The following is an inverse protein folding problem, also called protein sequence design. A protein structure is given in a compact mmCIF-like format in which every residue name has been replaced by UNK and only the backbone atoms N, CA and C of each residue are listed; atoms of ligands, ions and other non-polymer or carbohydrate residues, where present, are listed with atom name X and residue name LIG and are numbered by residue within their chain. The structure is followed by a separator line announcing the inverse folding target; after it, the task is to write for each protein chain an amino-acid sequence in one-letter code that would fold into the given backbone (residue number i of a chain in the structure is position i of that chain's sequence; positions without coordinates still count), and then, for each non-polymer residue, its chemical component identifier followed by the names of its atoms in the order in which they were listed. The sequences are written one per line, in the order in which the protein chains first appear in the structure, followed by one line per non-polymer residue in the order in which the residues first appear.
data_IF_723366856848
#
_entry.id   IF_723366856848
#
_cell.length_a   1.000
_cell.length_b   1.000
_cell.length_c   1.000
_cell.angle_alpha   90.00
_cell.angle_beta   90.00
_cell.angle_gamma   90.00
#
_symmetry.space_group_name_H-M   'P 1'
#
loop_
_entity.id
_entity.type
_entity.pdbx_description
1 polymer ?
#
# COMPACT_ATOMS: atom_id res chain seq x y z
N UNK A 1 10.23 -27.72 13.52
CA UNK A 1 10.02 -26.56 13.99
C UNK A 1 10.48 -25.75 13.78
N UNK A 2 12.03 -25.47 13.37
CA UNK A 2 12.79 -24.51 13.46
C UNK A 2 12.89 -23.96 11.79
N UNK A 3 12.84 -25.00 10.86
CA UNK A 3 12.25 -24.95 9.66
C UNK A 3 11.01 -24.64 8.82
N UNK A 4 9.87 -24.66 9.91
CA UNK A 4 8.54 -24.28 9.70
C UNK A 4 8.28 -22.57 9.80
N UNK A 5 9.36 -22.16 10.92
CA UNK A 5 9.46 -20.62 11.16
C UNK A 5 10.69 -20.54 10.11
N UNK A 6 11.31 -20.85 9.80
CA UNK A 6 12.39 -20.26 8.44
C UNK A 6 11.62 -19.90 7.35
N UNK A 7 10.65 -20.96 6.89
CA UNK A 7 9.38 -21.06 5.61
C UNK A 7 8.68 -20.38 5.72
N UNK A 8 8.08 -19.48 7.14
CA UNK A 8 7.08 -18.69 7.25
C UNK A 8 7.94 -17.28 7.37
N UNK A 9 9.13 -17.33 7.92
CA UNK A 9 9.62 -16.05 7.74
C UNK A 9 10.31 -15.83 6.07
N UNK A 10 10.48 -16.13 5.38
CA UNK A 10 11.13 -16.55 4.22
C UNK A 10 9.90 -16.32 3.34
N UNK A 11 8.71 -16.63 3.69
CA UNK A 11 7.11 -16.85 2.90
C UNK A 11 7.02 -15.17 3.20
N UNK A 12 6.65 -14.73 4.17
CA UNK A 12 6.86 -13.04 4.78
C UNK A 12 8.10 -11.88 4.35
N UNK A 13 9.43 -12.46 4.18
CA UNK A 13 10.20 -11.71 3.65
C UNK A 13 10.02 -12.03 1.75
N UNK A 14 9.57 -12.79 1.18
CA UNK A 14 9.54 -12.74 0.02
C UNK A 14 7.96 -11.99 -0.53
N UNK A 15 7.06 -11.95 0.56
CA UNK A 15 5.52 -11.32 0.52
C UNK A 15 5.66 -9.59 0.57
N UNK A 16 7.15 -9.44 1.05
CA UNK A 16 7.08 -8.25 2.13
C UNK A 16 7.89 -6.93 1.29
N UNK A 17 8.99 -7.08 0.61
CA UNK A 17 9.38 -6.01 0.18
C UNK A 17 9.12 -5.98 -1.30
N UNK A 18 9.47 -6.65 -2.42
CA UNK A 18 9.22 -6.57 -3.56
C UNK A 18 7.78 -6.33 -4.40
N UNK A 19 7.13 -7.92 -3.61
CA UNK A 19 6.30 -8.08 -4.57
C UNK A 19 4.68 -7.37 -4.05
N UNK A 20 4.79 -6.89 -3.09
CA UNK A 20 4.00 -6.00 -2.37
C UNK A 20 4.02 -4.58 -3.16
N UNK A 21 5.31 -4.17 -3.34
CA UNK A 21 5.37 -2.89 -4.66
C UNK A 21 3.97 -3.13 -5.18
N UNK A 22 4.44 -4.16 -6.64
CA UNK A 22 3.38 -4.65 -7.44
C UNK A 22 2.34 -4.85 -7.11
N UNK A 23 1.88 -5.25 -6.30
CA UNK A 23 0.81 -5.20 -5.53
C UNK A 23 -0.60 -4.32 -5.34
N UNK A 24 0.63 -3.65 -4.65
CA UNK A 24 0.11 -1.68 -4.49
C UNK A 24 -0.09 -1.02 -5.84
N UNK A 25 1.14 -0.96 -6.73
CA UNK A 25 0.83 -0.57 -8.11
C UNK A 25 -0.70 -0.81 -8.33
N UNK A 26 -1.06 -2.29 -8.75
CA UNK A 26 -2.16 -2.95 -9.54
C UNK A 26 -3.35 -2.60 -8.42
N UNK A 27 -3.75 -2.31 -6.97
CA UNK A 27 -4.19 -1.98 -6.23
C UNK A 27 -4.71 -0.49 -6.15
N UNK A 28 -3.87 0.36 -6.63
CA UNK A 28 -3.53 1.51 -6.89
C UNK A 28 -4.34 1.92 -8.30
N UNK A 29 -4.00 1.34 -9.42
CA UNK A 29 -4.75 1.35 -10.63
C UNK A 29 -6.22 0.74 -10.57
N UNK A 30 -6.56 -0.27 -10.12
CA UNK A 30 -7.59 -0.44 -9.86
C UNK A 30 -8.71 0.24 -9.35
N UNK A 31 -8.15 0.81 -8.20
CA UNK A 31 -8.89 2.08 -7.38
C UNK A 31 -9.79 3.16 -8.30
N UNK A 32 -8.57 3.61 -9.31
CA UNK A 32 -8.97 4.50 -9.89
C UNK A 32 -9.70 4.00 -11.08
N UNK A 33 -9.57 2.69 -11.78
CA UNK A 33 -10.51 2.79 -12.43
C UNK A 33 -12.25 2.30 -11.96
N UNK A 34 -11.84 1.89 -11.06
CA UNK A 34 -13.31 1.57 -10.45
C UNK A 34 -14.09 2.55 -9.69
N UNK A 35 -13.54 3.49 -9.19
CA UNK A 35 -13.96 4.76 -8.73
C UNK A 35 -14.47 5.92 -9.64
N UNK A 36 -14.06 5.36 -11.21
CA UNK A 36 -14.93 6.03 -12.24
C UNK A 36 -16.62 5.56 -12.21
N UNK A 37 -16.72 4.51 -11.40
CA UNK A 37 -18.15 4.00 -11.73
C UNK A 37 -19.33 4.89 -10.56
N UNK A 38 -18.54 5.61 -9.62
CA UNK A 38 -19.04 6.43 -9.04
C UNK A 38 -19.62 7.63 -9.74
N UNK A 39 -19.25 8.27 -10.72
CA UNK A 39 -20.12 9.16 -12.19
C UNK A 39 -21.21 8.66 -12.26
N UNK A 40 -22.39 9.54 -12.26
CA UNK A 40 -23.77 9.51 -12.64
C UNK A 40 -23.83 8.66 -14.20
N UNK A 41 -23.37 7.99 -14.55
CA UNK A 41 -23.46 7.46 -16.21
C UNK A 41 -24.42 6.17 -15.85
N UNK A 42 -25.25 5.75 -17.02
CA UNK A 42 -25.48 4.59 -16.81
C UNK A 42 -24.52 3.33 -17.60
N UNK A 43 -24.22 2.75 -17.13
CA UNK A 43 -23.46 1.97 -17.33
C UNK A 43 -24.37 0.47 -18.07
N UNK A 44 -23.47 -0.28 -19.17
CA UNK A 44 -24.42 -1.46 -19.64
C UNK A 44 -23.98 -2.45 -18.71
N UNK A 45 -24.92 -3.70 -18.49
CA UNK A 45 -24.98 -4.65 -17.05
C UNK A 45 -23.86 -5.22 -17.39
N UNK A 46 -22.83 -4.94 -18.20
CA UNK A 46 -21.25 -6.23 -18.44
C UNK A 46 -20.53 -5.53 -17.12
N UNK A 47 -20.69 -4.22 -17.95
CA UNK A 47 -19.69 -3.69 -16.83
C UNK A 47 -20.16 -3.12 -15.77
N UNK A 48 -21.47 -2.68 -15.03
CA UNK A 48 -21.78 -2.31 -13.80
C UNK A 48 -21.66 -4.01 -12.71
N UNK A 49 -22.04 -5.02 -13.34
CA UNK A 49 -21.63 -6.14 -12.46
C UNK A 49 -20.26 -6.44 -12.55
N UNK A 50 -19.13 -6.19 -13.17
CA UNK A 50 -18.18 -6.06 -13.07
C UNK A 50 -17.68 -4.92 -12.05
N UNK A 51 -17.80 -3.87 -11.93
CA UNK A 51 -17.51 -2.83 -10.77
C UNK A 51 -18.25 -3.46 -9.21
N UNK A 52 -18.96 -3.56 -9.47
CA UNK A 52 -19.94 -4.33 -8.48
C UNK A 52 -18.90 -5.32 -7.51
N UNK A 53 -17.93 -6.18 -8.50
CA UNK A 53 -17.00 -6.84 -7.83
C UNK A 53 -16.15 -6.40 -7.60
N UNK A 54 -15.83 -5.52 -8.35
CA UNK A 54 -14.27 -4.65 -8.57
C UNK A 54 -14.10 -4.19 -7.38
N UNK A 55 -14.99 -3.53 -6.99
CA UNK A 55 -14.96 -2.69 -5.53
C UNK A 55 -14.54 -2.99 -4.56
N UNK A 56 -14.93 -4.40 -4.28
CA UNK A 56 -14.21 -5.47 -2.47
C UNK A 56 -12.96 -5.49 -3.64
N UNK A 57 -12.08 -5.88 -4.36
CA UNK A 57 -10.72 -5.85 -4.72
C UNK A 57 -10.16 -4.53 -4.08
N UNK A 58 -10.95 -3.54 -4.44
CA UNK A 58 -10.39 -2.21 -4.74
C UNK A 58 -10.40 -1.07 -2.84
N UNK A 59 -11.17 -1.83 -2.27
CA UNK A 59 -11.43 -1.27 -0.76
C UNK A 59 -10.32 -2.36 -0.17
N UNK A 60 -9.09 -1.34 0.52
CA UNK A 60 -8.25 -2.12 1.66
C UNK A 60 -9.42 -2.82 3.07
N UNK A 61 -10.63 -3.10 2.96
CA UNK A 61 -11.77 -3.32 3.60
C UNK A 61 -10.88 -5.07 3.74
N UNK A 62 -9.68 -5.49 4.72
CA UNK A 62 -9.47 -7.00 4.32
C UNK A 62 -10.29 -7.99 6.05
N UNK A 63 -10.70 -6.81 7.18
CA UNK A 63 -11.39 -7.28 8.47
C UNK A 63 -12.66 -6.79 8.22
N UNK A 64 -13.16 -6.14 7.33
CA UNK A 64 -14.76 -5.89 7.04
C UNK A 64 -14.92 -4.74 9.01
N UNK A 65 -14.43 -4.01 8.49
CA UNK A 65 -14.27 -2.52 9.50
C UNK A 65 -15.59 -2.15 9.55
N UNK A 66 -16.16 -2.02 8.46
CA UNK A 66 -17.65 -1.90 8.61
C UNK A 66 -18.84 -2.09 9.82
N UNK A 67 -18.97 -3.65 9.41
CA UNK A 67 -19.85 -4.22 10.20
C UNK A 67 -19.34 -4.13 12.07
N UNK A 68 -17.64 -3.91 12.35
CA UNK A 68 -16.89 -3.83 13.45
C UNK A 68 -17.38 -2.65 14.00
N UNK A 69 -17.85 -1.13 13.32
CA UNK A 69 -17.71 0.35 13.49
C UNK A 69 -18.95 0.16 14.04
N UNK A 70 -20.45 -0.50 12.89
CA UNK A 70 -21.65 -0.40 13.62
C UNK A 70 -22.04 -1.29 15.00
N UNK A 71 -21.46 -2.05 15.12
CA UNK A 71 -21.11 -2.38 16.54
C UNK A 71 -20.77 -1.51 17.81
N UNK A 72 -19.26 -1.26 17.41
CA UNK A 72 -18.96 -0.18 18.41
C UNK A 72 -19.57 0.81 19.00
N UNK A 73 -19.68 1.62 17.71
CA UNK A 73 -20.14 2.86 17.37
C UNK A 73 -21.87 3.12 16.95
N UNK A 74 -21.94 4.22 17.63
CA UNK A 74 -23.78 4.79 17.26
C UNK A 74 -23.41 6.02 16.25
N UNK A 75 -23.63 6.49 15.20
CA UNK A 75 -23.11 7.54 14.77
C UNK A 75 -24.46 8.04 14.59
N UNK A 76 -24.89 10.04 13.96
CA UNK A 76 -25.84 9.79 13.25
C UNK A 76 -26.21 9.37 11.98
N UNK A 77 -27.04 8.91 11.32
CA UNK A 77 -27.16 8.83 9.81
C UNK A 77 -27.47 9.93 9.48
N UNK A 78 -26.63 9.29 8.23
CA UNK A 78 -26.75 10.91 7.03
C UNK A 78 -26.89 9.67 6.08
N UNK A 79 -27.71 10.25 4.91
CA UNK A 79 -27.91 9.58 3.69
C UNK A 79 -26.34 9.30 3.08
N UNK A 80 -26.80 8.24 1.96
CA UNK A 80 -25.06 8.36 0.94
C UNK A 80 -25.56 9.55 -0.24
N UNK A 81 -24.13 9.91 -0.32
CA UNK A 81 -24.30 10.82 -1.44
C UNK A 81 -24.96 11.12 -2.80
N UNK A 82 -25.01 9.74 -3.20
CA UNK A 82 -26.41 9.29 -4.53
C UNK A 82 -26.20 7.92 -4.71
N UNK A 83 -27.46 7.62 -5.24
CA UNK A 83 -27.55 6.09 -5.01
C UNK A 83 -26.11 5.17 -6.21
N UNK A 84 -25.45 5.83 -7.05
CA UNK A 84 -24.54 5.47 -7.21
C UNK A 84 -23.03 5.46 -6.13
N UNK A 85 -23.17 6.04 -5.18
CA UNK A 85 -22.12 6.10 -3.92
C UNK A 85 -22.79 4.65 -2.95
N UNK A 86 -24.17 4.69 -2.61
CA UNK A 86 -24.52 3.72 -1.95
C UNK A 86 -24.08 1.99 -2.64
N UNK A 87 -24.51 2.52 -4.10
CA UNK A 87 -24.16 0.77 -4.88
C UNK A 87 -22.55 0.38 -4.83
N UNK A 88 -21.78 1.40 -4.75
CA UNK A 88 -20.39 1.43 -4.71
C UNK A 88 -19.43 1.12 -2.87
N UNK A 89 -20.88 0.95 -2.20
CA UNK A 89 -20.62 0.53 -1.03
C UNK A 89 -20.22 1.84 0.66
N UNK A 90 -20.39 3.09 -0.35
CA UNK A 90 -20.53 4.20 0.40
C UNK A 90 -21.73 4.42 1.08
N UNK A 91 -21.93 4.16 2.18
CA UNK A 91 -23.85 4.15 2.43
C UNK A 91 -24.17 5.29 3.31
N UNK A 92 -23.17 5.91 3.96
CA UNK A 92 -23.00 7.14 4.63
C UNK A 92 -21.59 8.20 4.35
N UNK A 93 -21.94 9.45 4.63
CA UNK A 93 -21.01 10.24 4.64
C UNK A 93 -20.37 10.40 5.87
N UNK A 94 -20.42 9.58 7.04
CA UNK A 94 -19.22 8.89 8.05
C UNK A 94 -17.93 8.73 8.11
N UNK A 95 -17.01 9.82 8.40
CA UNK A 95 -15.59 9.38 7.93
C UNK A 95 -15.25 7.85 8.92
N UNK A 96 -15.20 7.56 9.68
CA UNK A 96 -15.24 6.17 10.34
C UNK A 96 -15.86 4.95 9.55
N UNK A 97 -17.22 4.99 9.17
CA UNK A 97 -18.21 3.75 8.59
C UNK A 97 -17.10 3.88 7.19
N UNK A 98 -16.79 5.03 6.78
CA UNK A 98 -15.91 4.99 5.00
C UNK A 98 -15.09 3.88 4.97
N UNK A 99 -14.11 4.26 6.17
CA UNK A 99 -12.83 4.40 6.44
C UNK A 99 -12.44 2.67 6.09
N UNK A 100 -13.00 1.85 6.32
CA UNK A 100 -12.76 0.33 5.89
C UNK A 100 -12.27 -0.15 7.29
N UNK A 101 -11.00 -0.67 7.12
CA UNK A 101 -10.06 -1.67 8.30
C UNK A 101 -8.80 -0.77 8.90
N UNK A 102 -9.09 0.88 7.54
CA UNK A 102 -7.90 1.55 8.59
C UNK A 102 -7.16 1.98 9.42
N UNK A 103 -8.70 2.00 10.26
CA UNK A 103 -8.46 2.34 11.69
C UNK A 103 -8.23 0.74 12.49
N UNK A 104 -8.07 -0.09 12.22
CA UNK A 104 -8.34 -1.45 12.98
C UNK A 104 -6.72 -1.36 12.84
N UNK A 105 -6.34 -1.40 11.50
CA UNK A 105 -4.72 -2.18 11.04
C UNK A 105 -3.43 -0.87 11.89
N UNK A 106 -4.84 0.50 11.80
CA UNK A 106 -3.67 1.45 12.58
C UNK A 106 -3.37 1.20 13.80
N UNK A 107 -4.78 1.10 14.90
CA UNK A 107 -4.87 0.12 16.26
C UNK A 107 -3.67 -0.78 16.40
N UNK A 108 -3.49 -2.06 15.63
CA UNK A 108 -2.60 -3.03 15.64
C UNK A 108 -1.25 -2.66 15.32
N UNK A 109 -1.12 -1.49 14.77
CA UNK A 109 0.35 -1.18 14.17
C UNK A 109 0.60 -0.20 16.11
N UNK A 110 -0.36 0.02 16.78
CA UNK A 110 0.12 0.63 17.54
C UNK A 110 0.54 -0.16 18.81
N UNK A 111 -0.24 -1.48 18.94
CA UNK A 111 -0.25 -2.84 19.75
C UNK A 111 1.30 -3.24 19.69
N UNK A 112 1.66 -3.20 18.62
CA UNK A 112 2.67 -4.41 18.23
C UNK A 112 3.76 -4.11 19.29
N UNK A 113 4.01 -2.78 19.15
CA UNK A 113 5.46 -2.60 20.22
C UNK A 113 4.77 -2.53 21.74
N UNK A 114 3.90 -2.42 22.05
CA UNK A 114 3.42 -2.38 23.21
C UNK A 114 3.32 -4.24 23.76
N UNK A 115 2.67 -4.77 22.44
CA UNK A 115 3.11 -6.40 22.96
C UNK A 115 4.56 -6.50 22.84
N UNK A 116 5.55 -6.25 22.20
CA UNK A 116 6.71 -6.51 22.52
C UNK A 116 7.54 -6.05 23.57
N UNK A 117 6.91 -4.90 24.41
CA UNK A 117 7.56 -4.17 25.40
C UNK A 117 7.08 -5.38 26.42
N UNK A 118 6.02 -5.61 26.20
CA UNK A 118 4.93 -6.32 27.09
C UNK A 118 6.03 -8.00 27.57
N UNK A 119 5.70 -8.72 26.36
CA UNK A 119 6.26 -9.87 26.07
C UNK A 119 7.95 -9.37 26.77
N UNK A 120 8.91 -8.89 25.99
CA UNK A 120 9.84 -8.52 26.89
C UNK A 120 10.24 -8.09 28.42
N UNK A 121 9.26 -7.18 29.31
CA UNK A 121 9.03 -7.56 30.43
C UNK A 121 9.07 -8.88 30.93
N UNK A 122 8.11 -9.24 30.43
CA UNK A 122 7.83 -11.27 31.33
C UNK A 122 8.79 -11.88 30.56
N UNK A 123 9.82 -11.55 29.59
CA UNK A 123 11.06 -12.80 29.64
C UNK A 123 12.00 -11.83 30.83
N UNK A 124 11.72 -10.64 31.07
CA UNK A 124 12.95 -10.40 31.86
C UNK A 124 12.58 -10.86 33.23
N UNK A 125 11.34 -10.98 33.46
CA UNK A 125 10.81 -11.59 34.77
C UNK A 125 11.47 -13.01 35.08
N UNK A 126 10.98 -13.87 33.87
CA UNK A 126 11.61 -15.54 33.33
C UNK A 126 12.53 -15.32 33.15
N UNK A 127 14.10 -14.64 33.35
CA UNK A 127 14.98 -14.43 32.78
C UNK A 127 16.12 -16.11 33.15
N UNK A 128 15.65 -17.11 34.51
CA UNK A 128 16.19 -17.80 35.04
C UNK A 128 15.62 -19.19 33.86
N UNK A 129 14.86 -18.94 33.03
CA UNK A 129 14.71 -20.30 31.98
C UNK A 129 15.48 -19.83 30.50
N UNK A 130 16.28 -20.39 30.11
CA UNK A 130 16.96 -20.36 28.99
C UNK A 130 16.27 -19.89 27.54
N UNK A 131 15.30 -20.31 27.41
CA UNK A 131 14.17 -20.00 26.26
C UNK A 131 13.63 -19.19 26.09
N UNK A 132 13.35 -18.36 27.85
CA UNK A 132 12.65 -17.38 28.04
C UNK A 132 13.81 -16.01 27.43
N UNK A 133 14.94 -16.32 27.68
CA UNK A 133 15.81 -15.62 27.14
C UNK A 133 16.15 -15.19 25.98
N UNK A 134 15.92 -16.46 25.37
CA UNK A 134 16.39 -16.32 23.11
C UNK A 134 15.28 -15.77 22.92
N UNK A 135 13.81 -15.60 23.57
CA UNK A 135 12.54 -15.31 22.82
C UNK A 135 13.12 -13.80 23.09
N UNK A 136 13.54 -12.98 24.51
CA UNK A 136 13.49 -12.11 25.11
C UNK A 136 14.52 -10.94 23.95
N UNK A 137 15.45 -11.93 23.59
CA UNK A 137 16.67 -11.37 22.59
C UNK A 137 15.75 -10.98 21.40
N UNK A 138 15.13 -12.43 20.11
CA UNK A 138 14.81 -11.96 19.68
C UNK A 138 13.71 -10.89 19.32
N UNK A 139 12.86 -10.49 20.53
CA UNK A 139 12.08 -9.68 20.34
C UNK A 139 12.39 -8.24 20.76
N UNK A 140 13.78 -7.87 21.42
CA UNK A 140 14.48 -6.90 22.01
C UNK A 140 14.57 -5.82 20.48
N UNK A 141 13.64 -5.06 19.96
CA UNK A 141 14.26 -4.46 19.03
C UNK A 141 14.43 -2.92 19.79
N UNK A 142 15.97 -2.00 19.07
CA UNK A 142 16.25 -1.28 19.84
C UNK A 142 15.53 0.45 19.49
N UNK A 143 14.42 0.44 18.81
CA UNK A 143 13.72 1.83 18.68
C UNK A 143 12.35 1.25 18.15
N UNK A 144 11.58 0.91 19.03
CA UNK A 144 10.57 1.06 19.27
C UNK A 144 9.36 2.24 18.27
N UNK A 145 9.90 3.29 18.36
CA UNK A 145 8.98 4.17 17.39
C UNK A 145 8.83 3.84 16.01
N UNK A 146 10.66 3.73 15.49
CA UNK A 146 10.34 3.94 14.26
C UNK A 146 9.84 2.85 13.60
N UNK A 147 9.24 1.73 13.76
CA UNK A 147 8.33 0.74 13.59
C UNK A 147 6.98 1.21 13.20
N UNK A 148 6.34 1.94 14.06
CA UNK A 148 5.16 2.42 14.32
C UNK A 148 5.12 3.84 13.52
N UNK A 149 5.86 4.71 13.29
CA UNK A 149 6.12 5.57 12.71
C UNK A 149 5.56 5.35 11.13
N UNK A 150 6.87 4.49 10.60
CA UNK A 150 7.01 3.64 9.33
C UNK A 150 5.80 3.15 9.15
N UNK A 151 5.52 1.78 9.90
CA UNK A 151 4.27 1.32 9.47
C UNK A 151 3.05 1.86 9.13
N UNK A 152 2.91 3.05 10.07
CA UNK A 152 1.61 4.45 9.99
C UNK A 152 1.79 5.11 8.95
N UNK A 153 2.88 5.57 8.52
CA UNK A 153 3.38 6.47 7.68
C UNK A 153 2.91 5.70 6.22
N UNK A 154 3.49 4.19 5.98
CA UNK A 154 3.54 3.26 4.71
C UNK A 154 1.61 3.12 4.52
N UNK A 155 0.98 2.81 6.12
CA UNK A 155 -0.43 2.37 5.97
C UNK A 155 -0.98 3.78 5.13
N UNK A 156 -0.57 5.25 6.01
CA UNK A 156 -0.98 5.96 5.23
C UNK A 156 -0.99 6.84 3.87
N UNK A 157 0.03 6.11 3.65
CA UNK A 157 0.46 6.31 2.03
C UNK A 157 -0.63 5.35 1.16
N UNK A 158 -0.43 4.23 1.53
CA UNK A 158 -1.01 2.87 0.51
C UNK A 158 -2.74 3.78 0.96
N UNK A 159 -3.65 3.98 2.41
CA UNK A 159 -4.93 4.34 2.11
C UNK A 159 -5.25 5.66 2.14
N UNK A 160 -4.06 6.57 1.87
CA UNK A 160 -4.26 7.90 1.16
C UNK A 160 -5.90 8.44 0.57
N UNK A 161 -5.86 7.26 -0.57
CA UNK A 161 -6.95 7.40 -1.46
C UNK A 161 -8.26 7.53 -1.25
N UNK A 162 -8.19 6.52 0.12
CA UNK A 162 -9.57 6.04 0.93
C UNK A 162 -9.80 7.60 1.79
N UNK A 163 -9.24 7.79 2.53
CA UNK A 163 -8.94 9.05 3.68
C UNK A 163 -9.44 10.05 3.06
N UNK A 164 -9.04 10.35 1.39
CA UNK A 164 -9.28 11.58 0.88
C UNK A 164 -10.65 11.54 0.53
N UNK A 165 -11.46 10.15 -0.01
CA UNK A 165 -12.88 9.48 0.10
C UNK A 165 -13.65 10.47 1.20
N UNK A 166 -13.50 9.48 2.16
CA UNK A 166 -14.03 9.51 3.62
C UNK A 166 -13.59 11.41 4.17
N UNK A 167 -12.83 11.91 4.10
CA UNK A 167 -12.73 13.16 4.64
C UNK A 167 -13.54 14.40 3.55
N UNK A 168 -13.54 14.37 1.90
CA UNK A 168 -14.13 14.60 1.33
C UNK A 168 -15.96 14.54 1.51
N UNK A 169 -15.99 13.34 1.90
CA UNK A 169 -18.00 12.85 1.91
C UNK A 169 -18.49 13.46 3.19
N UNK A 170 -16.92 13.62 4.16
CA UNK A 170 -17.61 14.02 6.12
C UNK A 170 -17.56 15.62 5.54
N UNK A 171 -17.04 16.09 4.76
CA UNK A 171 -17.21 17.60 4.60
C UNK A 171 -18.32 18.27 4.08
N UNK A 172 -19.00 17.08 3.00
CA UNK A 172 -20.10 17.60 2.33
C UNK A 172 -21.69 17.22 3.42
N UNK A 173 -21.12 16.23 4.42
CA UNK A 173 -22.23 15.92 5.41
C UNK A 173 -22.07 17.40 6.32
N UNK A 174 -20.71 17.75 6.92
CA UNK A 174 -20.52 19.41 7.82
C UNK A 174 -22.00 20.11 6.66
N UNK A 175 -21.84 20.37 5.20
CA UNK A 175 -22.54 21.86 4.70
C UNK A 175 -24.51 20.59 4.62
N UNK A 176 -24.25 20.17 4.91
CA UNK A 176 -25.61 19.24 4.49
C UNK A 176 -26.38 19.17 5.69
N UNK A 177 -25.61 19.38 6.94
CA UNK A 177 -26.37 19.51 8.33
C UNK A 177 -26.91 20.74 8.59
N UNK A 178 -28.03 20.76 8.98
CA UNK A 178 -28.90 21.88 9.37
C UNK A 178 -27.91 23.14 10.59
N UNK A 179 -27.31 22.42 11.43
CA UNK A 179 -26.18 23.52 11.93
C UNK A 179 -25.03 22.54 12.04
N UNK A 180 -23.92 23.44 12.15
CA UNK A 180 -22.51 23.05 12.23
C UNK A 180 -22.22 21.73 13.96
N UNK A 181 -23.37 22.26 14.74
CA UNK A 181 -23.16 22.18 16.04
C UNK A 181 -23.53 20.24 16.32
N UNK A 182 -24.44 20.21 15.22
CA UNK A 182 -25.18 18.96 15.56
C UNK A 182 -24.45 17.56 14.97
N UNK A 183 -22.77 17.87 14.28
CA UNK A 183 -22.23 17.20 13.86
C UNK A 183 -21.13 16.33 15.08
N UNK A 184 -21.37 17.32 16.13
CA UNK A 184 -20.90 17.26 17.69
C UNK A 184 -21.80 17.04 18.69
N UNK A 185 -22.78 16.47 18.31
CA UNK A 185 -23.90 16.42 19.87
C UNK A 185 -23.85 14.99 20.63
N UNK A 186 -23.61 14.18 19.97
CA UNK A 186 -22.64 12.66 20.74
C UNK A 186 -21.07 12.80 20.61
N UNK A 187 -20.55 11.63 21.93
CA UNK A 187 -18.72 11.27 21.67
C UNK A 187 -18.60 11.13 20.61
N UNK A 188 -19.28 10.29 20.23
CA UNK A 188 -19.19 9.77 18.65
C UNK A 188 -19.27 10.15 17.26
N UNK A 189 -19.81 11.06 17.58
CA UNK A 189 -19.87 12.07 16.35
C UNK A 189 -19.31 13.29 16.24
N UNK A 190 -18.84 13.48 18.03
CA UNK A 190 -17.67 14.67 18.00
C UNK A 190 -15.87 13.78 17.25
N UNK A 191 -15.89 12.54 17.82
CA UNK A 191 -14.81 11.93 17.49
C UNK A 191 -14.87 12.05 15.95
N UNK A 192 -15.45 11.62 15.37
CA UNK A 192 -15.45 10.83 13.34
C UNK A 192 -15.43 12.54 13.13
N UNK A 193 -16.51 13.47 13.73
CA UNK A 193 -16.25 14.81 13.38
C UNK A 193 -14.28 15.18 13.12
N UNK A 194 -13.97 15.28 14.35
CA UNK A 194 -12.41 15.73 14.51
C UNK A 194 -11.86 15.20 13.93
N UNK A 195 -11.56 13.55 13.76
CA UNK A 195 -10.95 12.93 12.61
C UNK A 195 -10.91 13.42 11.39
N UNK A 196 -12.29 13.25 10.75
CA UNK A 196 -12.49 13.98 9.30
C UNK A 196 -11.74 15.36 9.07
N UNK A 197 -11.49 15.88 10.22
CA UNK A 197 -11.07 17.78 9.72
C UNK A 197 -9.85 17.85 9.77
N UNK A 198 -9.27 16.14 10.50
CA UNK A 198 -7.74 15.96 11.07
C UNK A 198 -7.06 15.38 9.67
N UNK A 199 -8.05 14.40 9.39
CA UNK A 199 -7.69 13.67 8.07
C UNK A 199 -7.65 15.02 6.61
N UNK A 200 -8.24 15.87 6.36
CA UNK A 200 -8.74 17.05 5.64
C UNK A 200 -7.64 17.62 5.66
N UNK A 201 -7.07 18.03 6.86
CA UNK A 201 -5.93 19.25 6.91
C UNK A 201 -4.88 18.31 6.77
N UNK A 202 -4.51 16.71 7.28
CA UNK A 202 -3.48 15.96 6.55
C UNK A 202 -3.57 15.75 5.17
N UNK A 203 -4.59 15.51 4.26
CA UNK A 203 -4.38 15.90 2.96
C UNK A 203 -3.92 16.73 2.26
N UNK A 204 -3.95 17.55 2.81
CA UNK A 204 -3.25 19.29 2.12
C UNK A 204 -1.54 19.58 2.75
N UNK A 205 -1.56 19.16 3.70
CA UNK A 205 -0.25 19.14 4.81
C UNK A 205 0.87 18.27 4.71
N UNK A 206 0.63 16.97 4.06
CA UNK A 206 1.32 16.10 3.89
C UNK A 206 2.01 15.88 2.19
N UNK A 207 1.39 16.60 1.03
CA UNK A 207 1.29 16.65 -0.08
C UNK A 207 2.76 17.81 0.29
N UNK A 208 2.34 18.84 0.96
CA UNK A 208 3.14 20.34 0.77
C UNK A 208 4.25 20.08 1.67
N UNK A 209 4.14 19.14 2.74
CA UNK A 209 5.37 18.33 3.83
C UNK A 209 6.53 17.93 2.57
N UNK A 210 5.83 16.70 1.82
CA UNK A 210 6.54 16.34 1.08
C UNK A 210 7.20 17.50 0.06
N UNK A 211 6.59 18.21 -0.01
CA UNK A 211 7.23 18.88 -1.33
C UNK A 211 8.52 19.69 -1.14
N UNK A 212 8.43 20.34 0.54
CA UNK A 212 9.53 20.75 1.03
C UNK A 212 10.31 20.04 0.85
N UNK A 213 10.06 18.80 1.48
CA UNK A 213 11.54 17.85 1.48
C UNK A 213 12.69 18.04 0.03
N UNK A 214 11.44 17.22 -0.70
CA UNK A 214 12.00 17.19 -2.09
C UNK A 214 12.45 18.02 -3.00
N UNK A 215 12.68 19.49 -2.33
CA UNK A 215 12.71 20.79 -2.73
C UNK A 215 14.14 20.90 -1.60
N UNK A 216 14.39 20.51 -0.38
CA UNK A 216 15.44 20.38 0.18
C UNK A 216 16.53 19.19 -0.27
N UNK A 217 15.63 18.05 -0.66
CA UNK A 217 16.81 17.27 -1.27
C UNK A 217 17.38 17.65 -2.82
N UNK A 218 17.02 18.46 -3.91
CA UNK A 218 17.24 18.95 -4.92
C UNK A 218 18.42 19.93 -4.97
N UNK A 219 18.33 20.42 -3.40
CA UNK A 219 19.45 21.42 -3.07
C UNK A 219 20.24 20.76 -2.84
N UNK A 220 20.15 19.95 -1.84
CA UNK A 220 21.48 18.91 -1.50
C UNK A 220 21.31 17.19 -1.76
N UNK A 221 21.91 17.00 -2.64
CA UNK A 221 22.28 15.79 -2.91
C UNK A 221 22.38 14.84 -2.25
N UNK A 222 23.81 15.24 -1.33
CA UNK A 222 24.95 14.94 -0.69
C UNK A 222 24.13 14.38 0.79
N UNK A 223 22.93 15.07 0.88
CA UNK A 223 22.69 14.84 2.39
C UNK A 223 22.05 13.02 2.50
N UNK A 224 22.70 12.38 3.33
CA UNK A 224 21.86 10.75 4.04
C UNK A 224 20.37 11.37 4.21
N UNK A 225 20.17 11.54 3.98
CA UNK A 225 18.45 11.83 4.84
C UNK A 225 17.85 10.03 5.67
N UNK A 226 17.05 10.91 7.15
CA UNK A 226 16.53 9.57 8.28
C UNK A 226 15.93 8.98 7.24
N UNK A 227 15.74 7.59 8.25
CA UNK A 227 14.82 6.63 7.44
C UNK A 227 13.14 7.00 7.02
N UNK A 228 12.52 8.35 7.73
CA UNK A 228 11.27 8.78 6.99
C UNK A 228 11.03 9.08 5.91
N UNK A 229 11.92 9.76 5.57
CA UNK A 229 12.63 10.62 3.87
C UNK A 229 12.63 9.61 3.01
N UNK A 230 13.57 8.38 3.72
CA UNK A 230 13.72 7.00 2.42
C UNK A 230 12.35 6.59 2.06
N UNK A 231 11.70 6.20 3.00
CA UNK A 231 10.10 5.69 2.71
C UNK A 231 8.96 6.40 1.49
N UNK A 232 9.51 7.86 1.54
CA UNK A 232 8.87 8.80 0.67
C UNK A 232 9.62 8.53 -0.77
N UNK A 233 10.54 8.08 -1.00
CA UNK A 233 11.74 8.69 -1.47
C UNK A 233 12.71 7.45 -2.44
N UNK A 234 11.41 5.87 -1.66
CA UNK A 234 12.30 4.75 -2.18
C UNK A 234 12.57 4.26 -3.04
N UNK A 235 11.32 3.87 -3.70
CA UNK A 235 11.31 3.88 -4.95
C UNK A 235 11.75 4.93 -6.01
N UNK A 236 11.64 6.44 -6.03
CA UNK A 236 12.12 6.84 -6.87
C UNK A 236 13.73 7.47 -7.08
N UNK A 237 13.60 7.41 -8.40
CA UNK A 237 15.00 8.30 -8.71
C UNK A 237 15.19 9.78 -8.24
N UNK A 238 16.12 9.65 -6.92
CA UNK A 238 16.41 11.47 -6.47
C UNK A 238 17.09 12.45 -7.32
N UNK A 239 17.60 11.62 -8.24
CA UNK A 239 18.52 12.54 -9.16
C UNK A 239 18.21 13.79 -9.84
N UNK A 240 16.92 13.84 -9.98
CA UNK A 240 16.44 14.44 -10.84
C UNK A 240 15.30 14.98 -10.15
N UNK A 241 14.74 16.02 -10.16
CA UNK A 241 13.42 16.61 -9.82
C UNK A 241 11.91 16.20 -10.20
N UNK A 242 11.80 15.52 -11.48
CA UNK A 242 11.28 14.62 -11.46
C UNK A 242 10.46 13.45 -10.82
N UNK A 243 11.73 13.08 -10.51
CA UNK A 243 11.85 12.05 -9.73
C UNK A 243 11.37 12.41 -8.64
N UNK A 244 11.81 13.22 -7.93
CA UNK A 244 11.76 13.84 -6.77
C UNK A 244 10.00 14.18 -6.39
N UNK A 245 9.05 14.84 -7.22
CA UNK A 245 8.27 15.35 -7.28
C UNK A 245 7.15 14.44 -7.25
N UNK A 246 7.58 12.98 -8.05
CA UNK A 246 6.29 12.45 -8.41
C UNK A 246 5.14 12.08 -7.30
N UNK A 247 6.00 11.50 -6.47
CA UNK A 247 4.95 11.20 -5.24
C UNK A 247 4.41 12.07 -4.90
N UNK A 248 4.72 13.57 -4.40
CA UNK A 248 3.46 14.44 -4.47
C UNK A 248 2.51 14.75 -5.48
N UNK A 249 3.32 14.45 -7.18
CA UNK A 249 1.92 14.94 -8.07
C UNK A 249 0.80 13.83 -7.71
N UNK A 250 1.52 12.41 -7.60
CA UNK A 250 0.66 11.36 -7.49
C UNK A 250 -0.64 11.51 -6.39
N UNK A 251 0.02 12.10 -4.92
CA UNK A 251 -1.31 12.37 -3.62
C UNK A 251 -1.83 13.58 -4.42
N UNK A 252 -1.26 14.45 -5.07
CA UNK A 252 -2.18 15.99 -5.35
C UNK A 252 -3.45 15.24 -6.33
N UNK A 253 -2.67 14.52 -6.86
CA UNK A 253 -3.61 14.02 -7.92
C UNK A 253 -4.98 13.30 -8.03
N UNK A 254 -4.75 12.54 -6.66
CA UNK A 254 -5.68 11.64 -5.98
C UNK A 254 -6.82 12.67 -4.99
N UNK A 255 -6.34 13.61 -4.32
CA UNK A 255 -6.96 14.42 -3.92
C UNK A 255 -7.62 15.16 -5.00
N UNK A 256 -7.44 15.88 -6.32
CA UNK A 256 -8.18 16.35 -7.13
C UNK A 256 -9.06 15.26 -7.57
N UNK A 257 -9.09 14.14 -7.63
CA UNK A 257 -9.78 13.09 -8.19
C UNK A 257 -10.96 13.34 -7.48
N UNK A 258 -10.46 12.61 -6.28
CA UNK A 258 -12.03 12.67 -5.40
C UNK A 258 -12.74 14.23 -5.24
N UNK A 259 -11.91 15.29 -5.43
CA UNK A 259 -12.68 16.49 -5.13
C UNK A 259 -13.42 16.36 -6.01
N UNK A 260 -13.51 16.28 -7.75
CA UNK A 260 -14.12 16.56 -8.71
C UNK A 260 -15.26 15.15 -8.54
N UNK A 261 -14.74 14.15 -8.53
CA UNK A 261 -16.09 13.33 -8.32
C UNK A 261 -17.08 13.11 -7.03
N UNK A 262 -16.68 14.08 -5.85
CA UNK A 262 -17.43 14.51 -5.17
C UNK A 262 -18.01 15.66 -4.75
N UNK A 263 -17.36 16.66 -4.99
CA UNK A 263 -17.78 18.25 -5.73
C UNK A 263 -18.34 18.67 -7.09
N UNK A 264 -18.22 17.88 -7.84
CA UNK A 264 -19.07 18.02 -9.15
C UNK A 264 -20.22 16.80 -9.27
N UNK A 265 -20.71 16.20 -8.51
CA UNK A 265 -21.15 14.86 -8.72
C UNK A 265 -22.85 15.60 -9.50
N UNK A 266 -23.00 16.49 -10.12
CA UNK A 266 -24.36 16.99 -10.99
C UNK A 266 -23.89 17.50 -12.42
N UNK A 267 -22.66 17.18 -12.29
CA UNK A 267 -21.72 18.05 -13.60
C UNK A 267 -20.92 16.68 -14.09
N UNK A 268 -21.67 15.28 -14.03
CA UNK A 268 -21.18 14.68 -14.96
C UNK A 268 -20.05 14.25 -16.11
N UNK A 269 -20.52 15.28 -17.21
CA UNK A 269 -20.01 15.94 -18.34
C UNK A 269 -18.24 16.09 -18.37
N UNK A 270 -18.42 17.29 -16.68
CA UNK A 270 -17.01 18.51 -16.53
C UNK A 270 -16.31 16.57 -15.68
N UNK A 271 -17.24 16.20 -14.73
CA UNK A 271 -16.33 14.99 -14.43
C UNK A 271 -15.63 14.23 -15.30
N UNK A 272 -16.07 13.47 -16.45
CA UNK A 272 -15.43 12.91 -17.10
C UNK A 272 -14.32 13.25 -17.59
N UNK A 273 -14.30 14.43 -18.12
CA UNK A 273 -13.46 15.17 -19.03
C UNK A 273 -12.51 15.21 -18.30
N UNK A 274 -12.37 15.82 -16.81
CA UNK A 274 -11.39 16.63 -16.00
C UNK A 274 -10.48 14.97 -15.31
N UNK A 275 -11.48 14.07 -14.90
CA UNK A 275 -10.84 12.46 -15.12
C UNK A 275 -9.89 12.27 -16.41
N UNK A 276 -10.30 12.07 -17.01
CA UNK A 276 -9.43 11.75 -18.49
C UNK A 276 -8.39 12.87 -18.99
N UNK A 277 -8.40 14.27 -18.59
CA UNK A 277 -7.49 14.97 -18.90
C UNK A 277 -6.22 14.86 -17.78
N UNK A 278 -6.75 14.33 -16.85
CA UNK A 278 -5.74 14.40 -15.12
C UNK A 278 -4.84 12.89 -15.65
N UNK A 279 -5.68 12.12 -15.94
CA UNK A 279 -5.17 11.12 -16.45
C UNK A 279 -4.36 10.79 -17.28
N UNK A 280 -4.41 11.35 -18.70
CA UNK A 280 -3.41 11.63 -19.58
C UNK A 280 -2.44 12.54 -19.42
N UNK A 281 -2.35 13.58 -18.54
CA UNK A 281 -1.50 13.67 -17.58
C UNK A 281 -0.54 13.28 -17.40
N UNK A 282 -0.71 12.62 -16.70
CA UNK A 282 -0.23 11.26 -15.58
C UNK A 282 0.71 10.69 -16.32
N UNK A 283 -0.29 9.56 -17.19
CA UNK A 283 0.44 9.06 -18.31
C UNK A 283 1.70 9.51 -19.04
N UNK A 284 1.17 10.62 -19.74
CA UNK A 284 2.61 11.23 -20.44
C UNK A 284 3.76 11.68 -19.29
N UNK A 285 3.40 12.34 -17.98
CA UNK A 285 4.61 12.28 -17.39
C UNK A 285 5.28 11.22 -17.16
N UNK A 286 4.53 9.83 -16.65
CA UNK A 286 5.48 9.21 -16.31
C UNK A 286 6.03 8.56 -17.43
N UNK A 287 5.62 8.48 -18.96
CA UNK A 287 6.25 7.59 -20.16
C UNK A 287 7.41 9.11 -20.76
N UNK A 288 7.33 10.19 -20.29
CA UNK A 288 8.76 11.26 -20.14
C UNK A 288 9.29 11.45 -19.43
N UNK A 289 9.36 11.18 -18.16
CA UNK A 289 10.48 11.25 -16.92
C UNK A 289 10.80 10.18 -16.30
N UNK A 290 10.37 8.90 -16.20
CA UNK A 290 10.38 7.79 -15.85
C UNK A 290 11.22 7.72 -14.21
N UNK A 291 10.16 7.75 -13.80
CA UNK A 291 10.50 8.79 -12.24
C UNK A 291 11.15 7.78 -11.56
N UNK A 292 11.11 5.93 -11.56
CA UNK A 292 11.49 4.98 -10.86
C UNK A 292 12.68 4.80 -11.41
N UNK A 293 13.52 4.43 -10.06
CA UNK A 293 14.93 3.57 -10.34
C UNK A 293 14.79 2.75 -11.13
N UNK A 294 14.08 2.06 -11.47
CA UNK A 294 14.17 0.48 -12.01
C UNK A 294 12.99 0.68 -13.64
N UNK A 295 13.45 0.19 -14.38
CA UNK A 295 13.32 0.57 -15.85
C UNK A 295 11.63 -0.53 -15.81
N UNK A 296 11.74 -1.38 -15.49
CA UNK A 296 10.49 -2.28 -15.38
C UNK A 296 9.15 -1.60 -14.23
N UNK A 297 9.57 -1.00 -13.53
CA UNK A 297 8.57 -0.27 -12.80
C UNK A 297 7.99 0.80 -13.44
N UNK A 298 8.91 1.35 -14.04
CA UNK A 298 8.26 2.80 -14.87
C UNK A 298 7.43 1.99 -16.19
N UNK A 299 8.14 1.25 -16.25
CA UNK A 299 7.41 0.37 -17.76
C UNK A 299 5.80 -0.14 -16.81
N UNK A 300 6.06 -1.01 -15.65
CA UNK A 300 4.38 -1.21 -15.38
C UNK A 300 3.52 0.15 -15.00
N UNK A 301 4.11 1.21 -14.39
CA UNK A 301 3.27 2.32 -13.81
C UNK A 301 2.73 3.17 -15.06
N UNK A 302 3.56 3.18 -16.58
CA UNK A 302 3.33 4.14 -17.28
C UNK A 302 1.53 3.09 -18.23
N UNK A 303 1.92 1.47 -18.08
CA UNK A 303 1.08 0.59 -18.14
C UNK A 303 -0.51 0.90 -17.25
N UNK A 304 0.31 1.09 -16.24
CA UNK A 304 -1.29 1.09 -15.21
C UNK A 304 -1.97 2.31 -15.55
N UNK A 305 -1.29 3.33 -15.77
CA UNK A 305 -1.36 5.03 -15.92
C UNK A 305 -2.20 4.59 -17.75
N UNK A 306 -1.76 4.33 -18.32
CA UNK A 306 -2.53 4.11 -20.03
C UNK A 306 -3.91 3.12 -19.40
N UNK A 307 -3.86 1.91 -18.72
CA UNK A 307 -5.30 1.26 -18.56
C UNK A 307 -6.30 2.09 -18.14
N UNK A 308 -5.79 3.12 -17.09
CA UNK A 308 -6.73 3.73 -16.33
C UNK A 308 -7.26 5.13 -17.03
N UNK A 309 -6.32 5.60 -18.15
CA UNK A 309 -6.47 6.80 -19.37
C UNK A 309 -7.46 6.26 -20.27
N UNK A 310 -7.35 4.80 -20.49
CA UNK A 310 -8.04 4.40 -21.67
C UNK A 310 -9.58 3.70 -20.90
N UNK A 311 -9.58 3.69 -20.07
CA UNK A 311 -11.22 2.64 -19.12
C UNK A 311 -11.59 4.10 -19.07
N UNK A 312 -11.04 6.00 -18.63
CA UNK A 312 -11.88 7.20 -18.83
C UNK A 312 -12.14 7.45 -20.34
N UNK A 313 -11.28 7.21 -21.12
CA UNK A 313 -11.72 7.13 -22.90
C UNK A 313 -13.04 6.57 -23.16
N UNK A 314 -13.08 5.05 -22.66
CA UNK A 314 -14.34 4.54 -23.05
C UNK A 314 -15.62 5.07 -22.37
N UNK A 315 -15.12 5.57 -21.04
CA UNK A 315 -16.65 5.61 -20.27
C UNK A 315 -17.03 7.04 -20.85
N UNK A 316 -16.30 8.33 -21.31
CA UNK A 316 -16.93 9.30 -22.17
C UNK A 316 -17.47 8.87 -23.22
N UNK A 317 -17.62 7.93 -23.75
CA UNK A 317 -18.45 7.40 -24.62
C UNK A 317 -19.83 7.18 -24.20
N UNK A 318 -19.69 6.76 -22.66
CA UNK A 318 -21.38 6.69 -22.62
C UNK A 318 -21.68 7.86 -22.11
N UNK A 319 -21.44 9.11 -22.19
CA UNK A 319 -21.98 10.43 -21.89
C UNK A 319 -23.04 10.30 -23.05
N UNK A 320 -22.80 9.58 -24.64
CA UNK A 320 -23.68 10.04 -25.59
C UNK A 320 -25.20 8.89 -25.44
N UNK A 321 -26.12 9.50 -24.38
CA UNK A 321 -27.27 8.66 -24.71
C UNK A 321 -27.59 8.57 -25.84
N UNK A 322 -27.39 8.86 -27.01
CA UNK A 322 -27.95 8.40 -27.97
C UNK A 322 -26.96 7.02 -28.93
N UNK A 323 -25.96 6.69 -28.47
CA UNK A 323 -25.18 5.41 -28.69
C UNK A 323 -26.20 4.77 -28.63
N UNK A 324 -26.15 3.30 -29.84
CA UNK A 324 -26.82 2.09 -29.89
C UNK A 324 -26.19 1.30 -28.71
N UNK A 325 -27.63 -0.04 -28.16
CA UNK A 325 -27.39 -0.75 -26.98
C UNK A 325 -26.17 -1.59 -27.74
N UNK A 326 -25.73 -1.61 -28.76
CA UNK A 326 -24.59 -2.93 -29.29
C UNK A 326 -23.02 -2.00 -29.10
N UNK A 327 -23.28 -0.88 -29.44
CA UNK A 327 -22.06 0.18 -28.91
C UNK A 327 -21.91 -0.13 -27.35
N UNK A 328 -22.93 -0.15 -26.53
CA UNK A 328 -22.43 0.56 -25.58
C UNK A 328 -22.24 -1.11 -24.69
N UNK A 329 -22.74 -1.72 -25.40
CA UNK A 329 -22.74 -3.31 -24.40
C UNK A 329 -21.25 -3.67 -24.87
N UNK A 330 -20.58 -3.60 -25.99
CA UNK A 330 -18.87 -4.04 -26.67
C UNK A 330 -18.17 -2.81 -25.90
N UNK A 331 -18.52 -1.82 -25.41
CA UNK A 331 -17.85 -0.58 -24.50
C UNK A 331 -17.69 -1.27 -23.28
N UNK A 332 -18.46 -1.56 -22.70
CA UNK A 332 -18.48 -2.52 -21.59
C UNK A 332 -17.80 -3.27 -21.20
N UNK A 333 -17.97 -4.54 -22.38
CA UNK A 333 -16.61 -5.42 -22.21
C UNK A 333 -15.18 -5.33 -22.86
N UNK A 334 -15.18 -3.40 -23.23
CA UNK A 334 -13.52 -3.29 -23.53
C UNK A 334 -13.28 -2.70 -22.23
N UNK A 335 -14.12 -2.25 -21.61
CA UNK A 335 -13.82 -1.83 -20.46
C UNK A 335 -13.36 -2.87 -19.19
N UNK A 336 -14.15 -3.79 -19.08
CA UNK A 336 -13.58 -5.34 -18.28
C UNK A 336 -12.60 -6.01 -19.03
N UNK A 337 -12.32 -5.78 -20.09
CA UNK A 337 -11.04 -6.48 -20.90
C UNK A 337 -9.69 -5.45 -20.42
N UNK A 338 -9.87 -4.19 -20.28
CA UNK A 338 -9.14 -3.57 -20.16
C UNK A 338 -8.44 -3.38 -18.58
N UNK A 339 -9.78 -3.56 -17.91
CA UNK A 339 -9.28 -3.88 -16.55
C UNK A 339 -8.77 -5.37 -16.08
N UNK A 340 -9.33 -6.15 -16.70
CA UNK A 340 -8.58 -7.87 -16.39
C UNK A 340 -7.22 -7.89 -17.29
N UNK A 341 -6.83 -7.01 -17.84
CA UNK A 341 -5.80 -7.05 -18.66
C UNK A 341 -4.83 -6.15 -17.51
N UNK A 342 -5.06 -5.35 -16.99
CA UNK A 342 -4.05 -4.61 -15.97
C UNK A 342 -3.92 -5.42 -15.07
N UNK A 343 -5.17 -6.26 -14.36
CA UNK A 343 -4.89 -6.96 -13.35
C UNK A 343 -4.38 -8.36 -13.72
N UNK A 344 -3.95 -9.23 -14.81
CA UNK A 344 -3.29 -10.27 -15.35
C UNK A 344 -1.48 -9.89 -15.00
N UNK A 345 -1.69 -8.30 -15.85
CA UNK A 345 -0.37 -8.14 -16.31
C UNK A 345 0.59 -7.72 -14.66
N UNK A 346 0.41 -7.27 -13.60
CA UNK A 346 0.47 -6.76 -12.78
C UNK A 346 0.52 -8.33 -11.52
N UNK A 347 -0.54 -9.09 -11.69
CA UNK A 347 -0.47 -10.72 -11.07
C UNK A 347 0.56 -11.35 -11.77
N UNK A 348 0.97 -10.91 -13.01
CA UNK A 348 2.19 -11.99 -13.68
C UNK A 348 3.42 -11.68 -13.50
N UNK A 349 3.77 -9.93 -13.18
CA UNK A 349 4.73 -9.42 -12.50
C UNK A 349 5.14 -9.70 -11.15
N UNK A 350 4.02 -9.93 -10.14
CA UNK A 350 4.33 -9.81 -8.73
C UNK A 350 4.65 -11.58 -8.69
N UNK A 351 4.36 -12.35 -9.58
CA UNK A 351 4.28 -14.21 -9.97
C UNK A 351 5.75 -14.56 -10.20
N UNK A 352 6.08 -13.29 -11.40
CA UNK A 352 7.36 -13.09 -11.89
C UNK A 352 8.70 -13.38 -11.02
N UNK A 353 8.49 -11.97 -9.98
CA UNK A 353 9.72 -11.39 -9.04
C UNK A 353 9.69 -12.81 -8.01
N UNK A 354 8.51 -12.83 -7.39
CA UNK A 354 8.08 -14.12 -6.40
C UNK A 354 9.13 -15.24 -6.97
N UNK A 355 9.16 -15.73 -8.42
CA UNK A 355 10.02 -17.03 -8.84
C UNK A 355 11.17 -16.64 -8.82
N UNK A 356 11.65 -15.34 -9.44
CA UNK A 356 12.89 -14.98 -8.82
C UNK A 356 14.03 -14.85 -7.86
N UNK A 357 12.99 -14.59 -6.72
CA UNK A 357 13.67 -14.62 -4.89
C UNK A 357 13.34 -16.17 -5.30
N UNK A 358 12.70 -16.72 -5.02
CA UNK A 358 13.30 -18.03 -4.71
C UNK A 358 14.03 -19.02 -5.29
N UNK A 359 14.40 -18.64 -6.70
CA UNK A 359 15.44 -19.09 -7.65
C UNK A 359 16.45 -18.83 -7.04
N UNK A 360 17.01 -17.37 -6.69
CA UNK A 360 18.17 -16.84 -6.16
C UNK A 360 18.28 -17.21 -4.94
N UNK A 361 16.78 -17.83 -3.45
CA UNK A 361 17.42 -18.77 -2.40
C UNK A 361 17.46 -19.79 -2.84
N UNK A 362 17.08 -20.90 -3.60
CA UNK A 362 17.27 -21.94 -3.69
C UNK A 362 19.18 -21.86 -4.05
N UNK A 363 19.24 -21.13 -4.79
CA UNK A 363 20.80 -20.87 -5.59
C UNK A 363 21.61 -20.47 -4.29
N UNK A 364 21.23 -19.82 -3.40
CA UNK A 364 22.22 -19.35 -2.30
C UNK A 364 21.88 -20.73 -1.01
N UNK A 365 20.95 -21.41 -0.75
CA UNK A 365 21.46 -22.75 -0.29
C UNK A 365 21.68 -23.99 -0.69
N UNK A 366 21.78 -23.84 -2.33
CA UNK A 366 22.65 -24.90 -3.05
C UNK A 366 23.92 -24.49 -2.47
N UNK A 367 24.55 -22.92 -2.89
CA UNK A 367 25.51 -23.17 -2.74
C UNK A 367 26.28 -23.09 -0.86
N UNK A 368 25.53 -22.45 -0.01
CA UNK A 368 25.75 -22.74 1.34
C UNK A 368 25.96 -24.34 1.80
N UNK A 369 25.27 -25.33 1.20
CA UNK A 369 25.17 -26.78 1.22
C UNK A 369 26.49 -27.18 0.89
N UNK A 370 26.69 -26.73 -0.52
CA UNK A 370 27.94 -27.53 -0.55
C UNK A 370 29.56 -27.03 -0.10
N UNK A 371 29.26 -25.98 0.30
CA UNK A 371 30.31 -25.24 1.52
C UNK A 371 30.35 -25.91 2.58
N UNK A 372 29.05 -26.20 3.46
CA UNK A 372 29.29 -27.11 4.49
C UNK A 372 29.72 -28.37 4.58
N UNK A 373 29.45 -29.19 3.36
CA UNK A 373 30.07 -30.98 2.72
C UNK A 373 31.65 -30.55 2.57
N UNK A 374 32.13 -29.47 1.72
CA UNK A 374 33.29 -29.24 2.11
C UNK A 374 33.71 -29.01 3.10
N UNK A 375 33.86 -28.41 3.87
CA UNK A 375 34.09 -28.02 5.29
C UNK A 375 34.01 -29.06 6.04
N UNK A 376 32.81 -29.71 5.96
CA UNK A 376 33.07 -31.25 7.07
C UNK A 376 34.28 -32.12 6.15
N UNK A 377 33.93 -32.40 5.17
CA UNK A 377 35.14 -32.87 4.33
C UNK A 377 36.38 -32.74 5.02
N UNK A 378 36.97 -31.49 4.64
CA UNK A 378 38.11 -31.01 5.54
C UNK A 378 38.26 -31.01 7.17
N UNK A 379 36.98 -31.31 7.87
CA UNK A 379 37.33 -31.44 8.92
C UNK A 379 37.42 -33.03 9.17
N UNK A 380 36.81 -33.88 8.48
CA UNK A 380 36.93 -35.19 8.42
C UNK A 380 38.50 -35.59 8.20
N UNK A 381 39.13 -35.01 7.35
CA UNK A 381 40.72 -35.24 6.89
C UNK A 381 41.47 -34.79 7.78
N UNK A 382 41.11 -33.51 8.60
CA UNK A 382 42.12 -32.98 9.70
C UNK A 382 41.78 -34.15 10.54
N UNK A 383 40.60 -34.52 11.12
CA UNK A 383 40.70 -35.42 12.08
C UNK A 383 41.22 -36.77 12.07
N UNK A 384 41.40 -37.60 10.81
CA UNK A 384 41.78 -38.78 9.99
C UNK A 384 43.52 -38.43 10.40
N UNK A 385 44.03 -37.33 9.98
CA UNK A 385 45.16 -36.94 10.06
C UNK A 385 46.13 -36.51 11.66
N UNK A 386 45.29 -36.10 12.44
CA UNK A 386 45.44 -35.82 13.75
C UNK A 386 45.47 -37.29 14.38
N UNK A 387 44.73 -38.33 14.17
CA UNK A 387 44.95 -39.93 14.54
C UNK A 387 46.29 -40.34 14.61
N UNK A 388 46.38 -40.51 12.89
CA UNK A 388 47.57 -40.74 12.24
C UNK A 388 49.04 -40.15 12.98
N UNK A 389 49.10 -39.05 13.17
CA UNK A 389 49.99 -38.27 14.42
C UNK A 389 49.78 -37.22 15.47
N UNK A 390 49.76 -38.50 16.36
CA UNK A 390 49.27 -37.89 17.98
C UNK A 390 50.62 -36.79 18.73
N UNK A 391 51.85 -36.73 18.19
CA UNK A 391 53.08 -35.98 18.77
C UNK A 391 53.24 -34.74 17.96
N UNK A 392 52.03 -34.44 16.68
CA UNK A 392 51.60 -32.94 15.90
C UNK A 392 51.07 -32.33 16.74
N UNK A 393 51.67 -31.20 17.86
CA UNK A 393 50.79 -30.54 19.28
C UNK A 393 49.79 -29.44 18.14
N UNK A 394 48.36 -29.36 18.21
CA UNK A 394 47.62 -28.33 17.56
C UNK A 394 47.69 -27.20 17.99
N UNK A 395 48.71 -26.45 18.00
CA UNK A 395 48.69 -25.17 19.11
C UNK A 395 49.03 -23.79 17.52
N UNK A 396 48.75 -24.81 16.29
CA UNK A 396 48.34 -23.16 16.11
C UNK A 396 47.13 -23.09 15.29
N UNK A 397 45.83 -24.01 15.26
CA UNK A 397 44.79 -23.38 14.28
C UNK A 397 44.09 -23.38 15.18
N UNK A 398 43.80 -22.96 16.54
CA UNK A 398 42.64 -23.03 16.98
C UNK A 398 42.35 -21.08 16.61
N UNK A 399 43.62 -20.36 16.16
CA UNK A 399 43.66 -19.19 15.29
C UNK A 399 42.61 -18.99 14.69
N UNK A 400 42.40 -19.93 13.21
CA UNK A 400 41.57 -19.61 12.49
C UNK A 400 39.83 -19.85 12.21
N UNK A 401 39.60 -20.62 13.33
CA UNK A 401 38.03 -20.92 13.67
C UNK A 401 37.18 -19.54 14.70
N UNK A 402 37.86 -18.62 15.16
CA UNK A 402 37.29 -17.54 15.67
C UNK A 402 37.41 -16.16 14.83
N UNK A 403 37.57 -16.20 13.59
CA UNK A 403 37.68 -14.80 12.83
C UNK A 403 36.93 -14.91 11.80
N UNK A 404 35.90 -16.32 11.36
CA UNK A 404 35.15 -15.91 10.34
C UNK A 404 34.23 -16.78 10.64
#
# INVERSE_FOLDING_TARGET
MVNSVSFGNFLLGVLTSGSMQHLWGLIRAVQLIVLTALMEITFPGNAAEFYKRAILFASMDILSGEELYEQIFSFRRTPPLSAKFEEMDFRSLTFIMNSGSFFIILILIFLEPLARVAITGLCLLLKRFKFMREIGIYFHTPSKFTLVREGSLRLFMESYFEICMCSFLNLVAFFWAPSFSSNFKTFNDSLNSVLALAGLVALFAFPLWGFLKAMTLLRNPKRVYPDLQALLFEEFDTSHAAGSLYQILFLTRRVALVAILVLMKDEVFFQCMLVNHLSLANFIYLTQFQPFKSERANRLEAFNEFTVFLSSTVINSFLNAGSSLTFREFSGWLLVGVACLNIGVNIAGVAFEMFKVLLTDVRDWLIKRSLKQEMAAELSSWAAFSRAHPTVSLGRYHFIIQEQ
#
